data_IF_253710958646
#
_entry.id   IF_253710958646
#
_cell.length_a   1.000
_cell.length_b   1.000
_cell.length_c   1.000
_cell.angle_alpha   90.00
_cell.angle_beta   90.00
_cell.angle_gamma   90.00
#
_symmetry.space_group_name_H-M   'P 1'
#
loop_
_entity.id
_entity.type
_entity.pdbx_description
1 polymer ?
#
# COMPACT_ATOMS: atom_id res chain seq x y z
N UNK A 1 -2.25 -10.48 6.17
CA UNK A 1 -2.38 -11.37 6.94
C UNK A 1 -0.74 -11.29 7.48
N UNK A 2 -0.17 -10.22 7.02
CA UNK A 2 1.05 -9.61 8.53
C UNK A 2 0.24 -8.52 9.65
N UNK A 3 -0.57 -7.68 9.13
CA UNK A 3 -1.27 -6.88 10.54
C UNK A 3 -1.91 -7.60 11.09
N UNK A 4 -2.78 -8.51 10.71
CA UNK A 4 -3.58 -9.72 11.52
C UNK A 4 -2.32 -10.52 12.35
N UNK A 5 -1.16 -11.23 12.21
CA UNK A 5 -0.24 -11.94 12.74
C UNK A 5 0.20 -11.11 14.12
N UNK A 6 0.40 -9.53 13.70
CA UNK A 6 1.66 -8.80 14.02
C UNK A 6 0.71 -8.39 15.46
N UNK A 7 -0.84 -7.92 15.41
CA UNK A 7 -1.93 -7.60 16.17
C UNK A 7 -2.19 -9.01 17.60
N UNK A 8 -2.15 -10.32 17.07
CA UNK A 8 -2.21 -11.35 17.59
C UNK A 8 -1.27 -11.62 18.52
N UNK A 9 0.18 -11.40 18.20
CA UNK A 9 1.32 -10.88 19.21
C UNK A 9 1.40 -10.09 19.86
N UNK A 10 0.76 -8.84 20.03
CA UNK A 10 0.66 -7.99 21.43
C UNK A 10 -0.45 -8.29 21.89
N UNK A 11 -1.81 -9.26 21.55
CA UNK A 11 -2.57 -9.70 22.13
C UNK A 11 -2.66 -10.57 23.25
N UNK A 12 -1.22 -11.62 22.58
CA UNK A 12 -0.81 -12.55 23.60
C UNK A 12 0.39 -11.82 24.89
N UNK A 13 0.55 -10.66 24.09
CA UNK A 13 1.44 -10.48 25.39
C UNK A 13 0.46 -9.39 26.08
N UNK A 14 -0.71 -9.47 26.31
CA UNK A 14 -1.51 -8.71 27.43
C UNK A 14 -2.17 -6.79 26.80
N UNK A 15 -1.33 -7.19 25.41
CA UNK A 15 -1.70 -5.43 25.21
C UNK A 15 -2.73 -5.52 24.51
N UNK A 16 -3.79 -4.73 24.98
CA UNK A 16 -5.10 -4.30 24.71
C UNK A 16 -5.00 -3.66 23.28
N UNK A 17 -5.48 -3.51 22.46
CA UNK A 17 -5.82 -2.78 20.95
C UNK A 17 -6.28 -1.46 20.67
N UNK A 18 -6.81 -1.23 22.00
CA UNK A 18 -6.93 0.80 22.52
C UNK A 18 -5.91 0.89 22.39
N UNK A 19 -4.61 0.80 23.32
CA UNK A 19 -3.19 1.11 23.74
C UNK A 19 -2.07 1.45 22.41
N UNK A 20 -2.72 0.77 21.14
CA UNK A 20 -1.84 0.32 20.07
C UNK A 20 -2.03 1.54 19.23
N UNK A 21 -0.64 1.95 19.49
CA UNK A 21 -0.61 2.98 18.33
C UNK A 21 0.79 2.59 16.72
N UNK A 22 -0.64 3.16 16.08
CA UNK A 22 0.17 2.64 14.77
C UNK A 22 0.25 3.10 13.73
N UNK A 23 1.44 3.66 13.06
CA UNK A 23 2.08 5.06 11.56
C UNK A 23 2.48 3.87 10.79
N UNK A 24 1.60 4.16 9.60
CA UNK A 24 1.84 3.84 8.56
C UNK A 24 2.47 4.59 7.51
N UNK A 25 4.24 4.18 6.92
CA UNK A 25 4.91 5.10 6.70
C UNK A 25 5.22 5.29 5.28
N UNK A 26 6.00 6.23 4.49
CA UNK A 26 6.20 6.86 3.29
C UNK A 26 5.86 5.27 2.36
N UNK A 27 5.03 5.34 1.46
CA UNK A 27 5.12 4.58 0.48
C UNK A 27 4.48 5.16 -0.67
N UNK A 28 4.72 4.75 -2.12
CA UNK A 28 4.29 5.00 -3.15
C UNK A 28 2.31 4.75 -3.62
N UNK A 29 2.11 6.18 -3.51
CA UNK A 29 1.35 6.90 -3.94
C UNK A 29 -0.25 5.83 -5.05
N UNK A 30 -1.35 5.84 -4.51
CA UNK A 30 -2.42 5.50 -5.18
C UNK A 30 -1.63 5.49 -6.89
N UNK A 31 -1.84 6.69 -7.40
CA UNK A 31 -1.60 7.06 -8.38
C UNK A 31 -0.92 6.94 -9.26
N UNK A 32 0.27 6.79 -9.09
CA UNK A 32 1.84 6.11 -9.10
C UNK A 32 1.86 4.92 -9.28
N UNK A 33 0.95 3.61 -8.43
CA UNK A 33 0.86 2.61 -8.35
C UNK A 33 0.41 1.65 -9.35
N UNK A 34 0.25 1.41 -10.55
CA UNK A 34 -0.55 0.98 -11.65
C UNK A 34 0.08 -0.47 -11.49
N UNK A 35 -1.05 -1.37 -11.39
CA UNK A 35 -1.19 -2.76 -11.43
C UNK A 35 -1.96 -3.54 -12.70
N UNK A 36 -1.74 -4.64 -13.37
CA UNK A 36 -2.47 -5.20 -13.83
C UNK A 36 -3.57 -5.70 -12.89
N UNK A 37 -4.91 -6.05 -13.96
CA UNK A 37 -6.23 -6.75 -13.23
C UNK A 37 -5.92 -8.03 -12.26
N UNK A 38 -5.07 -8.72 -12.88
CA UNK A 38 -4.38 -10.32 -11.92
C UNK A 38 -3.82 -9.70 -10.60
N UNK A 39 -3.36 -9.08 -10.84
CA UNK A 39 -2.32 -8.37 -9.50
C UNK A 39 -3.60 -8.01 -8.41
N UNK A 40 -4.35 -7.17 -9.35
CA UNK A 40 -5.15 -6.36 -8.21
C UNK A 40 -6.12 -7.12 -7.83
N UNK A 41 -6.82 -8.25 -7.89
CA UNK A 41 -8.03 -9.29 -7.46
C UNK A 41 -6.84 -9.71 -7.11
N UNK A 42 -5.94 -10.36 -7.15
CA UNK A 42 -5.15 -11.22 -6.25
C UNK A 42 -4.87 -10.90 -4.70
N UNK A 43 -4.16 -9.65 -4.96
CA UNK A 43 -3.89 -8.31 -3.73
C UNK A 43 -5.15 -8.46 -3.22
N UNK A 44 -6.40 -8.23 -2.97
CA UNK A 44 -7.81 -7.90 -2.46
C UNK A 44 -7.78 -9.26 -1.94
N UNK A 45 -7.78 -10.97 -3.10
CA UNK A 45 -8.45 -11.45 -2.15
C UNK A 45 -7.62 -12.04 -0.93
N UNK A 46 -5.94 -11.59 -1.18
CA UNK A 46 -5.22 -11.97 -0.09
C UNK A 46 -5.30 -11.37 1.01
N UNK A 47 -5.43 -9.80 0.99
CA UNK A 47 -5.51 -9.09 1.91
C UNK A 47 -7.00 -9.27 3.05
N UNK A 48 -8.43 -10.33 1.95
CA UNK A 48 -9.50 -10.12 3.06
C UNK A 48 -10.33 -9.06 2.76
N UNK A 49 -9.86 -7.84 2.30
CA UNK A 49 -10.90 -6.80 2.09
C UNK A 49 -12.06 -6.89 0.91
N UNK A 50 -13.42 -7.55 1.72
CA UNK A 50 -14.36 -8.59 0.83
C UNK A 50 -15.23 -6.80 0.93
N UNK A 51 -15.25 -5.82 1.38
CA UNK A 51 -16.15 -4.62 0.89
C UNK A 51 -15.40 -3.68 0.00
N UNK A 52 -14.36 -3.84 -0.85
CA UNK A 52 -13.38 -2.69 -1.34
C UNK A 52 -13.97 -2.99 -2.60
N UNK A 53 -14.85 -2.18 -3.66
CA UNK A 53 -15.70 -1.72 -4.99
C UNK A 53 -14.37 -1.36 -5.38
N UNK A 54 -14.37 -2.33 -6.56
CA UNK A 54 -13.09 -1.93 -7.39
C UNK A 54 -13.81 -1.09 -8.24
N UNK A 55 -13.80 0.10 -8.43
CA UNK A 55 -13.93 1.39 -9.39
C UNK A 55 -12.76 1.07 -10.33
N UNK A 56 -13.33 0.28 -11.33
CA UNK A 56 -12.42 0.77 -12.71
C UNK A 56 -12.29 1.62 -12.86
N UNK A 57 -11.70 3.10 -12.79
CA UNK A 57 -11.37 3.97 -13.67
C UNK A 57 -10.70 3.92 -14.60
N UNK A 58 -10.88 3.85 -16.05
CA UNK A 58 -9.95 3.98 -17.25
C UNK A 58 -9.16 5.15 -17.26
N UNK A 59 -8.07 5.28 -16.54
CA UNK A 59 -6.94 6.44 -16.65
C UNK A 59 -7.00 6.24 -18.12
N UNK A 60 -7.53 7.69 -18.95
CA UNK A 60 -6.80 8.24 -20.03
C UNK A 60 -5.44 8.40 -19.97
N UNK A 61 -4.65 7.92 -21.15
CA UNK A 61 -3.20 8.04 -21.65
C UNK A 61 -2.55 9.14 -21.23
N UNK A 62 -1.84 9.29 -20.64
CA UNK A 62 -0.64 10.29 -20.40
C UNK A 62 0.44 9.63 -20.08
N UNK A 63 1.33 9.97 -21.40
CA UNK A 63 2.47 9.73 -21.62
C UNK A 63 3.88 9.28 -20.35
N UNK A 64 4.63 8.21 -20.72
CA UNK A 64 5.77 8.21 -21.05
C UNK A 64 6.32 6.86 -21.06
N UNK A 65 6.66 5.50 -22.14
CA UNK A 65 7.80 5.18 -22.48
C UNK A 65 7.55 4.99 -24.16
N UNK A 66 8.31 5.65 -24.59
CA UNK A 66 8.24 5.00 -26.40
C UNK A 66 9.52 3.89 -25.75
N UNK A 67 9.11 2.46 -26.08
CA UNK A 67 9.72 1.19 -27.05
C UNK A 67 8.57 0.30 -26.99
N UNK A 68 8.63 0.21 -28.57
CA UNK A 68 7.92 -0.27 -29.90
C UNK A 68 7.98 -1.84 -29.38
N UNK A 69 6.71 -2.02 -30.23
CA UNK A 69 6.06 -3.70 -30.00
C UNK A 69 5.46 -4.40 -28.87
N UNK A 70 3.80 -4.44 -28.83
CA UNK A 70 3.23 -5.27 -28.94
C UNK A 70 1.93 -4.22 -28.00
N UNK A 71 1.14 -4.28 -29.37
CA UNK A 71 -0.63 -4.15 -29.08
C UNK A 71 -1.36 -4.93 -28.11
N UNK A 72 -1.22 -4.62 -26.47
CA UNK A 72 -2.28 -5.10 -25.56
C UNK A 72 -2.85 -3.87 -24.99
N UNK A 73 -3.65 -3.23 -24.86
CA UNK A 73 -4.31 -2.74 -24.01
C UNK A 73 -4.12 -2.78 -22.82
N UNK A 74 -3.12 -3.18 -22.12
CA UNK A 74 -2.89 -3.68 -20.38
C UNK A 74 -4.36 -2.56 -19.41
N UNK A 75 -5.22 -3.08 -19.40
CA UNK A 75 -6.18 -2.03 -18.11
C UNK A 75 -5.39 -2.07 -16.88
N UNK A 76 -4.44 -0.73 -16.62
CA UNK A 76 -3.93 -0.60 -15.54
C UNK A 76 -4.68 -0.34 -14.35
N UNK A 77 -4.57 -0.30 -12.86
CA UNK A 77 -5.55 -0.37 -11.96
C UNK A 77 -4.39 0.28 -10.94
N UNK A 78 -5.13 1.40 -10.43
CA UNK A 78 -4.70 2.14 -8.91
C UNK A 78 -4.78 1.01 -8.08
N UNK A 79 -3.35 0.53 -7.26
CA UNK A 79 -3.34 -0.16 -5.91
C UNK A 79 -3.54 1.09 -5.05
N UNK A 80 -4.02 0.96 -3.66
CA UNK A 80 -3.65 2.00 -2.75
C UNK A 80 -3.35 1.06 -1.45
N UNK A 81 -2.22 0.67 -1.41
CA UNK A 81 -1.38 -0.20 -0.31
C UNK A 81 -1.75 0.26 1.33
N UNK A 82 -1.83 1.83 0.94
CA UNK A 82 -1.85 2.85 2.82
C UNK A 82 -3.40 2.46 3.00
N UNK A 83 -4.52 2.91 1.90
CA UNK A 83 -5.59 2.62 2.47
C UNK A 83 -6.40 1.11 2.53
N UNK A 84 -5.44 -0.46 1.74
CA UNK A 84 -5.65 -1.65 2.28
C UNK A 84 -4.70 -1.75 3.74
N UNK A 85 -3.45 -1.22 4.12
CA UNK A 85 -3.16 -1.31 5.45
C UNK A 85 -4.36 -0.71 6.58
N UNK A 86 -4.73 0.58 6.19
CA UNK A 86 -5.56 1.25 7.19
C UNK A 86 -6.54 0.16 7.21
N UNK A 87 -7.70 -0.33 6.80
CA UNK A 87 -8.80 -0.69 6.76
C UNK A 87 -7.84 -2.33 6.71
N UNK A 88 -7.06 -3.02 7.14
CA UNK A 88 -7.02 -4.44 7.97
C UNK A 88 -6.67 -3.82 9.19
N UNK A 89 -6.16 -3.06 9.74
CA UNK A 89 -5.79 -2.60 11.16
C UNK A 89 -7.61 -1.98 11.82
N UNK A 90 -8.50 -1.50 11.21
CA UNK A 90 -9.65 -1.59 11.64
C UNK A 90 -10.45 -2.77 11.13
N UNK A 91 -10.41 -3.80 10.84
CA UNK A 91 -10.82 -4.88 10.60
C UNK A 91 -10.20 -5.50 11.99
N UNK A 92 -8.87 -5.05 12.19
CA UNK A 92 -8.27 -6.08 13.45
C UNK A 92 -9.24 -5.15 15.12
N UNK A 93 -9.64 -4.04 14.93
CA UNK A 93 -10.32 -3.74 15.58
C UNK A 93 -9.16 -2.45 16.44
N UNK A 94 -8.62 -1.81 15.62
CA UNK A 94 -7.87 -0.88 16.01
C UNK A 94 -8.29 0.41 15.63
N UNK A 95 -8.24 1.26 17.09
CA UNK A 95 -9.08 2.46 16.88
C UNK A 95 -8.54 3.54 15.82
N UNK A 96 -9.19 4.06 14.76
CA UNK A 96 -9.09 4.94 13.88
C UNK A 96 -8.12 6.35 14.63
N UNK A 97 -8.32 6.31 15.52
CA UNK A 97 -7.60 7.81 16.51
C UNK A 97 -6.68 7.72 16.76
N UNK A 98 -5.96 6.32 16.51
CA UNK A 98 -4.42 5.27 16.99
C UNK A 98 -3.94 4.54 16.01
N UNK A 99 -4.18 5.45 14.73
CA UNK A 99 -3.73 5.30 13.39
C UNK A 99 -3.25 6.76 12.58
N UNK A 100 -1.96 6.49 12.56
CA UNK A 100 -1.36 7.57 11.94
C UNK A 100 -0.58 7.03 10.32
N UNK A 101 -1.02 8.23 9.26
CA UNK A 101 -0.63 7.89 7.61
C UNK A 101 -0.16 8.86 7.28
N UNK A 102 1.23 8.90 6.91
CA UNK A 102 2.05 9.10 6.18
C UNK A 102 1.41 9.50 4.83
N UNK A 103 1.32 10.85 4.48
CA UNK A 103 1.03 11.46 3.23
C UNK A 103 1.87 11.00 2.48
N UNK A 104 3.18 11.40 2.37
CA UNK A 104 4.41 11.10 1.75
C UNK A 104 4.51 9.79 0.73
N UNK A 105 4.78 10.41 -0.70
CA UNK A 105 5.00 9.35 -1.67
C UNK A 105 6.55 8.97 -1.72
N UNK A 106 6.88 7.59 -1.84
CA UNK A 106 8.54 7.07 -2.32
C UNK A 106 8.54 7.51 -3.71
N UNK A 107 7.57 7.41 -4.45
CA UNK A 107 7.70 7.25 -5.98
C UNK A 107 8.04 8.99 -6.60
N UNK A 108 7.16 10.19 -5.74
CA UNK A 108 7.00 11.23 -6.29
C UNK A 108 8.50 11.89 -5.64
N UNK A 109 8.73 11.64 -4.48
CA UNK A 109 10.17 12.32 -3.35
C UNK A 109 10.85 11.55 -3.32
N UNK A 110 11.64 12.11 -4.79
CA UNK A 110 12.94 11.55 -5.63
C UNK A 110 14.43 11.67 -4.57
N UNK A 111 14.45 12.57 -4.19
CA UNK A 111 15.53 13.17 -3.48
C UNK A 111 15.25 12.64 -1.65
N UNK A 112 14.14 12.21 -1.66
CA UNK A 112 14.34 11.74 0.28
C UNK A 112 14.01 10.37 0.02
N UNK A 113 13.44 9.50 -1.34
CA UNK A 113 13.27 7.92 -1.03
C UNK A 113 13.74 7.43 -2.21
N UNK A 114 14.23 6.16 -1.76
CA UNK A 114 14.50 5.31 -2.85
C UNK A 114 13.15 4.35 -3.13
N UNK A 115 13.12 4.08 -4.48
CA UNK A 115 12.10 3.81 -5.39
C UNK A 115 12.39 2.85 -6.23
N UNK A 116 12.23 1.40 -5.92
CA UNK A 116 11.96 0.30 -7.27
C UNK A 116 11.56 1.04 -7.89
N UNK A 117 10.16 1.14 -8.12
CA UNK A 117 9.18 1.33 -9.28
C UNK A 117 10.16 2.17 -9.77
N UNK A 118 10.11 3.54 -9.53
CA UNK A 118 11.37 4.59 -10.37
C UNK A 118 12.57 4.27 -11.18
N UNK A 119 13.47 3.16 -10.25
CA UNK A 119 14.91 3.23 -10.80
C UNK A 119 15.43 1.99 -10.80
N UNK A 120 14.26 1.27 -10.68
CA UNK A 120 14.82 -0.26 -10.71
C UNK A 120 15.88 -1.01 -9.54
N UNK A 121 16.61 0.46 -8.56
CA UNK A 121 17.65 0.06 -7.58
C UNK A 121 17.34 -0.78 -6.91
N UNK A 122 19.03 -1.75 -6.44
CA UNK A 122 18.93 -2.29 -4.85
C UNK A 122 18.66 -1.84 -3.71
N UNK A 123 19.20 -0.36 -4.08
CA UNK A 123 18.40 0.40 -2.84
C UNK A 123 17.69 0.51 -1.71
N UNK A 124 16.86 0.44 -0.43
CA UNK A 124 16.07 0.70 0.13
C UNK A 124 16.05 1.46 1.57
N UNK A 125 15.21 2.03 1.93
CA UNK A 125 14.99 3.07 2.81
C UNK A 125 14.85 1.75 4.55
N UNK A 126 15.30 2.52 5.21
CA UNK A 126 15.57 1.98 6.47
C UNK A 126 14.76 2.55 7.41
N UNK A 127 13.62 2.00 8.12
CA UNK A 127 12.18 2.56 8.64
C UNK A 127 12.93 2.00 10.35
N UNK A 128 12.84 3.17 11.33
CA UNK A 128 13.02 2.44 12.63
C UNK A 128 12.22 3.45 13.31
N UNK A 129 12.00 2.30 14.47
CA UNK A 129 11.00 2.98 15.65
C UNK A 129 11.45 2.29 17.37
N UNK A 130 11.46 3.73 17.91
CA UNK A 130 11.97 3.38 19.28
C UNK A 130 11.11 4.29 19.93
N UNK A 131 10.76 3.53 21.34
CA UNK A 131 9.58 3.92 22.20
C UNK A 131 10.49 4.24 23.64
#
# INVERSE_FOLDING_TARGET
>A
KIIKNLVKIFDNFGTSRDNLLVAIGPSISKEQYLVDKITLKEFYRKTENKNITINLTKTEKDHCFSDSNHSKEQNLNQLDLKESAYRQLLNENIPNTNIDISNLCTYKLKNEFNSWRRSKTILRQWNFICS
#
